data_IF_154208968827
#
_entry.id   IF_154208968827
#
_cell.length_a   1.000
_cell.length_b   1.000
_cell.length_c   1.000
_cell.angle_alpha   90.00
_cell.angle_beta   90.00
_cell.angle_gamma   90.00
#
_symmetry.space_group_name_H-M   'P 1'
#
loop_
_entity.id
_entity.type
_entity.pdbx_description
1 polymer ?
#
# COMPACT_ATOMS: atom_id res chain seq x y z
N UNK A 1 -9.18 17.42 14.64
CA UNK A 1 -9.91 16.73 14.20
C UNK A 1 -9.97 16.62 12.70
N UNK A 2 -8.73 17.46 12.33
CA UNK A 2 -9.24 17.13 10.82
C UNK A 2 -8.44 15.69 9.93
N UNK A 3 -7.62 14.96 11.19
CA UNK A 3 -7.37 13.93 10.57
C UNK A 3 -8.36 12.94 11.20
N UNK A 4 -9.13 13.05 11.65
CA UNK A 4 -10.39 11.68 11.60
C UNK A 4 -10.97 12.60 10.37
N UNK A 5 -11.30 13.08 9.90
CA UNK A 5 -12.11 13.54 8.66
C UNK A 5 -11.51 13.05 7.34
N UNK A 6 -9.99 13.24 7.44
CA UNK A 6 -9.64 12.59 6.35
C UNK A 6 -9.26 11.14 6.43
N UNK A 7 -9.00 10.05 7.43
CA UNK A 7 -9.09 9.24 7.68
C UNK A 7 -10.66 8.50 7.10
N UNK A 8 -11.62 9.11 7.52
CA UNK A 8 -13.22 8.78 7.01
C UNK A 8 -12.84 8.58 5.54
N UNK A 9 -12.39 10.05 4.84
CA UNK A 9 -12.66 10.13 3.44
C UNK A 9 -11.64 9.11 2.89
N UNK A 10 -10.68 9.02 2.90
CA UNK A 10 -10.37 8.21 2.59
C UNK A 10 -10.30 6.43 2.91
N UNK A 11 -11.45 6.04 3.73
CA UNK A 11 -12.34 4.96 4.14
C UNK A 11 -13.28 5.13 3.26
N UNK A 12 -14.02 5.83 2.91
CA UNK A 12 -15.42 6.52 2.00
C UNK A 12 -14.38 5.68 0.33
N UNK A 13 -13.49 6.65 0.54
CA UNK A 13 -12.96 6.81 -1.19
C UNK A 13 -12.58 5.06 -1.76
N UNK A 14 -11.64 4.42 -0.64
CA UNK A 14 -11.75 2.98 -0.24
C UNK A 14 -12.40 2.24 -1.34
N UNK A 15 -13.48 2.07 -0.42
CA UNK A 15 -14.63 1.33 -0.43
C UNK A 15 -15.54 1.72 -1.38
N UNK A 16 -15.53 2.62 -2.21
CA UNK A 16 -15.99 3.37 -3.59
C UNK A 16 -14.82 2.94 -4.35
N UNK A 17 -13.71 2.83 -4.78
CA UNK A 17 -13.11 2.51 -5.92
C UNK A 17 -13.01 0.94 -5.30
N UNK A 18 -13.07 0.12 -4.66
CA UNK A 18 -13.20 -1.33 -4.33
C UNK A 18 -14.74 -1.78 -5.18
N UNK A 19 -15.72 -0.85 -4.89
CA UNK A 19 -17.06 -1.45 -5.15
C UNK A 19 -17.82 -1.31 -6.62
N UNK A 20 -17.22 -0.33 -7.11
CA UNK A 20 -17.28 0.56 -8.73
C UNK A 20 -15.85 0.15 -9.88
N UNK A 21 -16.29 -1.07 -10.84
CA UNK A 21 -17.61 -1.33 -11.47
C UNK A 21 -18.61 -2.43 -10.87
N UNK A 22 -19.80 -2.57 -11.05
CA UNK A 22 -20.67 -3.48 -10.09
C UNK A 22 -20.94 -5.06 -10.84
N UNK A 23 -19.57 -4.70 -12.02
CA UNK A 23 -19.92 -6.35 -12.95
C UNK A 23 -18.60 -7.23 -12.57
N UNK A 24 -18.36 -7.31 -11.38
CA UNK A 24 -17.02 -7.93 -11.18
C UNK A 24 -17.25 -8.39 -9.50
N UNK A 25 -17.04 -9.55 -9.00
CA UNK A 25 -16.97 -10.21 -7.69
C UNK A 25 -16.15 -8.80 -6.93
N UNK A 26 -16.39 -8.55 -5.59
CA UNK A 26 -15.65 -7.65 -4.89
C UNK A 26 -14.52 -8.02 -5.24
N UNK A 27 -13.72 -7.07 -4.73
CA UNK A 27 -12.23 -7.52 -4.61
C UNK A 27 -11.02 -8.05 -5.53
N UNK A 28 -12.04 -8.49 -7.01
CA UNK A 28 -11.15 -9.08 -7.90
C UNK A 28 -10.23 -7.88 -8.36
N UNK A 29 -9.99 -8.61 -9.58
CA UNK A 29 -8.92 -8.19 -10.75
C UNK A 29 -9.56 -7.09 -11.90
N UNK A 30 -10.77 -7.54 -11.75
CA UNK A 30 -11.24 -6.33 -12.70
C UNK A 30 -12.05 -4.95 -11.79
N UNK A 31 -11.78 -5.17 -10.87
CA UNK A 31 -12.41 -4.29 -9.71
C UNK A 31 -11.39 -3.13 -10.14
N UNK A 32 -11.89 -1.53 -9.94
CA UNK A 32 -11.13 -0.46 -10.11
C UNK A 32 -9.80 -0.31 -8.95
N UNK A 33 -9.87 -0.38 -8.76
CA UNK A 33 -9.30 -1.34 -7.48
C UNK A 33 -8.10 -1.87 -8.12
N UNK A 34 -8.84 -3.09 -8.33
CA UNK A 34 -7.77 -4.59 -8.82
C UNK A 34 -6.94 -3.91 -10.17
N UNK A 35 -7.76 -3.56 -11.03
CA UNK A 35 -6.70 -2.66 -12.33
C UNK A 35 -5.80 -1.59 -12.02
N UNK A 36 -6.02 -1.02 -11.20
CA UNK A 36 -4.63 -0.27 -10.24
C UNK A 36 -3.88 -0.62 -9.79
N UNK A 37 -4.08 -1.93 -8.95
CA UNK A 37 -3.14 -2.72 -8.49
C UNK A 37 -2.48 -3.64 -9.37
N UNK A 38 -3.13 -3.94 -10.64
CA UNK A 38 -2.30 -4.49 -11.60
C UNK A 38 -1.51 -3.59 -12.49
N UNK A 39 -1.46 -2.44 -12.69
CA UNK A 39 -0.95 -1.26 -13.40
C UNK A 39 0.18 -1.12 -11.73
N UNK A 40 0.07 -1.34 -10.79
CA UNK A 40 1.57 -0.82 -9.98
C UNK A 40 2.21 -2.32 -9.38
N UNK A 41 1.62 -3.50 -9.78
CA UNK A 41 2.02 -4.78 -9.43
C UNK A 41 3.38 -4.96 -10.76
N UNK A 42 3.84 -4.24 -11.70
CA UNK A 42 5.04 -4.10 -11.71
C UNK A 42 6.04 -4.19 -11.06
N UNK A 43 6.16 -2.72 -10.64
CA UNK A 43 6.79 -1.95 -9.84
C UNK A 43 7.00 -2.80 -8.41
N UNK A 44 6.00 -3.42 -7.83
CA UNK A 44 5.88 -4.19 -6.60
C UNK A 44 6.60 -5.66 -6.78
N UNK A 45 6.01 -6.54 -7.94
CA UNK A 45 6.57 -7.62 -7.90
C UNK A 45 8.19 -7.83 -7.51
N UNK A 46 9.02 -7.29 -8.06
CA UNK A 46 10.36 -7.47 -6.93
C UNK A 46 10.78 -7.61 -6.13
N UNK A 47 9.70 -6.93 -5.22
CA UNK A 47 9.47 -6.90 -3.75
C UNK A 47 8.96 -8.03 -3.27
N UNK A 48 8.27 -8.97 -4.08
CA UNK A 48 7.29 -10.18 -3.63
C UNK A 48 6.07 -9.58 -3.46
N UNK A 49 5.66 -8.48 -3.66
CA UNK A 49 4.27 -7.62 -3.53
C UNK A 49 3.37 -8.22 -4.52
N UNK A 50 2.35 -8.41 -4.66
CA UNK A 50 1.27 -8.39 -5.40
C UNK A 50 0.51 -7.34 -5.51
N UNK A 51 -0.89 -7.71 -6.66
CA UNK A 51 -1.59 -6.55 -6.66
C UNK A 51 -2.58 -6.58 -5.77
N UNK A 52 -2.94 -7.46 -4.74
CA UNK A 52 -3.48 -7.38 -3.73
C UNK A 52 -2.92 -5.82 -2.67
N UNK A 53 -1.53 -6.49 -2.19
CA UNK A 53 -0.87 -6.01 -1.23
C UNK A 53 -0.59 -4.00 -1.94
N UNK A 54 -0.43 -4.18 -3.08
CA UNK A 54 -0.07 -2.37 -3.88
C UNK A 54 -1.07 -2.31 -3.81
N UNK A 55 -2.48 -2.21 -3.57
CA UNK A 55 -3.72 -1.76 -3.63
C UNK A 55 -3.82 -1.50 -1.66
N UNK A 56 -3.32 -2.24 -1.13
CA UNK A 56 -3.54 -1.86 0.18
C UNK A 56 -2.34 -0.83 0.92
N UNK A 57 -1.66 -1.09 -0.05
CA UNK A 57 -0.38 0.16 -0.14
C UNK A 57 -0.55 1.24 -0.12
N UNK A 58 -1.47 0.97 -1.48
CA UNK A 58 -2.15 2.61 -2.31
C UNK A 58 -3.19 3.11 -1.78
N UNK A 59 -3.74 2.70 -0.75
CA UNK A 59 -5.09 2.91 -0.05
C UNK A 59 -3.90 3.59 1.62
N UNK A 60 -3.07 2.71 1.89
CA UNK A 60 -2.37 3.16 3.34
C UNK A 60 -1.83 4.58 2.91
N UNK A 61 -1.36 4.92 1.98
CA UNK A 61 -0.63 6.25 1.53
C UNK A 61 -1.46 7.50 2.30
N UNK A 62 -2.79 6.83 2.45
CA UNK A 62 -3.32 8.22 2.85
C UNK A 62 -3.80 8.36 4.33
N UNK A 63 -3.77 7.01 4.97
CA UNK A 63 -3.50 6.76 6.65
C UNK A 63 -3.04 5.28 6.71
N UNK A 64 -1.77 5.09 7.38
CA UNK A 64 -0.84 3.67 7.50
C UNK A 64 -1.89 2.93 8.33
N UNK A 65 -2.72 2.93 9.04
CA UNK A 65 -4.19 2.53 9.77
C UNK A 65 -5.05 2.06 8.56
N UNK A 66 -4.99 2.23 7.57
CA UNK A 66 -6.40 1.91 6.30
C UNK A 66 -5.82 0.89 5.87
N UNK A 67 -4.03 0.05 6.07
CA UNK A 67 -3.50 -0.79 5.51
C UNK A 67 -4.24 -1.91 5.50
N UNK A 68 -4.25 -2.40 6.85
CA UNK A 68 -5.26 -3.47 7.53
C UNK A 68 -6.87 -3.45 7.37
N UNK A 69 -7.71 -2.12 7.03
CA UNK A 69 -9.09 -2.68 6.49
C UNK A 69 -8.70 -2.69 5.51
N UNK A 70 -7.84 -2.44 4.70
CA UNK A 70 -7.81 -2.38 2.85
C UNK A 70 -7.64 -3.75 2.75
N UNK A 71 -6.70 -4.70 3.71
CA UNK A 71 -6.32 -6.10 3.48
C UNK A 71 -7.38 -7.19 4.09
N UNK A 72 -8.01 -6.59 4.90
CA UNK A 72 -9.49 -7.03 5.64
C UNK A 72 -10.76 -7.39 4.51
N UNK A 73 -11.01 -6.02 3.55
CA UNK A 73 -11.97 -5.88 2.44
C UNK A 73 -11.44 -6.79 1.21
N UNK A 74 -10.37 -6.70 0.73
CA UNK A 74 -9.30 -7.57 -0.25
C UNK A 74 -9.42 -9.40 -0.13
N UNK A 75 -9.34 -9.61 1.18
CA UNK A 75 -8.90 -10.93 1.80
C UNK A 75 -10.68 -11.16 2.00
N UNK A 76 -11.75 -10.86 1.88
CA UNK A 76 -12.94 -10.95 2.10
C UNK A 76 -13.36 -11.23 3.57
N UNK A 77 -13.00 -10.60 4.69
CA UNK A 77 -12.96 -10.33 6.06
C UNK A 77 -13.27 -11.40 6.94
N UNK A 78 -13.20 -12.68 6.72
CA UNK A 78 -13.61 -13.93 7.42
C UNK A 78 -11.91 -14.04 7.58
N UNK A 79 -11.37 -14.36 8.76
CA UNK A 79 -10.16 -15.03 8.98
C UNK A 79 -8.75 -14.39 8.84
N UNK A 80 -8.86 -13.01 8.94
CA UNK A 80 -7.29 -12.68 8.45
C UNK A 80 -6.02 -13.97 8.78
N UNK A 81 -6.05 -14.04 9.51
CA UNK A 81 -4.69 -14.66 9.97
C UNK A 81 -4.59 -16.01 9.24
N UNK A 82 -5.79 -16.80 8.61
CA UNK A 82 -5.71 -17.77 7.70
C UNK A 82 -5.39 -17.68 6.34
N UNK A 83 -5.93 -15.81 6.11
CA UNK A 83 -5.48 -15.78 4.48
C UNK A 83 -4.16 -15.41 4.78
N UNK A 84 -3.83 -14.30 5.64
CA UNK A 84 -2.37 -13.85 5.74
C UNK A 84 -1.13 -15.10 6.00
N UNK A 85 -1.63 -16.14 6.24
CA UNK A 85 -0.33 -17.30 6.32
C UNK A 85 -0.67 -18.06 5.34
N UNK A 86 -1.44 -18.13 4.90
CA UNK A 86 -2.02 -18.56 2.66
C UNK A 86 -0.87 -18.05 2.08
N UNK A 87 -1.13 -16.36 1.86
CA UNK A 87 -0.61 -15.51 1.01
C UNK A 87 0.18 -14.97 1.35
N UNK A 88 1.20 -14.75 2.57
CA UNK A 88 2.38 -14.54 3.23
C UNK A 88 3.17 -15.50 3.12
N UNK A 89 4.86 -15.35 2.29
CA UNK A 89 5.40 -16.02 3.15
C UNK A 89 6.38 -14.91 3.98
N UNK A 90 6.98 -15.40 5.02
CA UNK A 90 7.80 -15.29 6.31
C UNK A 90 8.32 -13.76 5.28
N UNK A 91 9.19 -14.09 4.32
CA UNK A 91 10.04 -13.13 3.29
C UNK A 91 9.37 -11.87 2.84
N UNK A 92 8.07 -12.38 2.11
CA UNK A 92 7.43 -11.96 1.72
C UNK A 92 6.40 -10.21 2.61
N UNK A 93 6.38 -11.01 4.48
CA UNK A 93 5.77 -10.46 5.05
C UNK A 93 7.02 -9.18 5.64
N UNK A 94 8.30 -9.90 5.69
CA UNK A 94 9.15 -8.51 6.06
C UNK A 94 9.58 -7.25 5.39
N UNK A 95 9.29 -7.84 3.76
CA UNK A 95 9.39 -6.84 2.41
C UNK A 95 8.10 -5.72 3.18
N UNK A 96 6.66 -6.54 2.89
CA UNK A 96 5.96 -5.32 3.14
C UNK A 96 5.96 -5.05 4.43
N UNK A 97 6.16 -4.99 5.94
CA UNK A 97 6.21 -4.46 6.62
C UNK A 97 7.11 -3.49 6.84
N UNK A 98 8.65 -4.26 6.21
CA UNK A 98 9.87 -2.71 5.87
C UNK A 98 8.91 -1.42 5.42
N UNK A 99 8.60 -2.04 3.69
CA UNK A 99 8.06 -0.92 3.02
C UNK A 99 7.13 -0.40 3.95
N UNK A 100 5.98 -0.64 4.12
CA UNK A 100 5.12 0.02 5.54
C UNK A 100 5.79 1.25 6.64
N UNK A 101 6.84 0.70 7.30
CA UNK A 101 7.18 0.92 8.18
C UNK A 101 8.38 2.36 7.15
N UNK A 102 9.15 1.74 6.57
CA UNK A 102 9.98 3.08 5.92
C UNK A 102 9.19 4.16 4.85
N UNK A 103 8.41 3.92 3.86
CA UNK A 103 7.14 4.17 3.22
C UNK A 103 6.50 5.86 4.39
N UNK A 104 6.90 7.06 4.39
CA UNK A 104 6.97 8.17 4.53
C UNK A 104 5.34 8.11 4.66
N UNK A 105 4.54 7.95 5.94
CA UNK A 105 2.98 7.86 5.83
C UNK A 105 2.53 8.98 5.80
N UNK A 106 1.73 10.28 5.57
CA UNK A 106 0.60 10.81 6.03
C UNK A 106 0.78 12.02 5.13
N UNK A 107 -0.58 12.19 4.07
CA UNK A 107 -0.59 13.63 3.23
C UNK A 107 -0.88 14.58 4.36
N UNK A 108 -0.87 14.45 5.81
CA UNK A 108 -0.89 15.30 6.37
C UNK A 108 0.59 15.92 6.46
N UNK A 109 2.00 15.56 6.36
CA UNK A 109 3.06 15.51 6.36
C UNK A 109 3.57 16.26 5.02
N UNK A 110 3.09 15.40 3.74
CA UNK A 110 3.08 16.49 2.79
C UNK A 110 2.65 17.71 2.47
N UNK A 111 0.87 17.78 3.27
CA UNK A 111 0.34 18.93 3.57
C UNK A 111 1.28 20.16 3.85
N UNK A 112 1.71 19.78 5.37
CA UNK A 112 2.95 20.50 6.35
C UNK A 112 4.17 20.82 5.57
N UNK A 113 4.54 19.88 4.81
CA UNK A 113 5.71 20.65 3.90
C UNK A 113 5.42 21.23 2.36
N UNK A 114 4.19 21.36 2.47
CA UNK A 114 3.62 22.41 1.12
C UNK A 114 3.28 23.58 1.17
N UNK A 115 2.43 23.71 2.58
CA UNK A 115 2.55 24.46 3.47
C UNK A 115 3.40 25.59 3.63
N UNK A 116 4.35 25.21 3.90
CA UNK A 116 5.74 25.52 4.54
C UNK A 116 6.68 26.12 3.23
N UNK A 117 6.77 24.71 2.33
CA UNK A 117 7.91 25.32 0.94
C UNK A 117 6.87 25.97 -0.25
N UNK A 118 5.74 26.05 -0.05
CA UNK A 118 4.52 26.31 -1.17
C UNK A 118 5.04 26.11 -2.48
N UNK A 119 6.30 25.06 -2.95
CA UNK A 119 6.22 24.75 -4.21
C UNK A 119 6.26 23.51 -4.33
N UNK A 120 5.27 22.81 -5.37
CA UNK A 120 4.92 21.72 -5.63
C UNK A 120 6.23 20.66 -5.93
N UNK A 121 7.09 21.29 -6.67
CA UNK A 121 8.69 20.64 -6.67
C UNK A 121 9.08 19.74 -5.69
N UNK A 122 8.94 20.32 -4.54
CA UNK A 122 9.68 20.55 -3.13
C UNK A 122 8.99 19.47 -2.64
N UNK A 123 7.63 19.21 -2.54
CA UNK A 123 6.87 18.30 -2.15
C UNK A 123 6.78 16.97 -2.60
N UNK A 124 7.19 17.14 -3.86
CA UNK A 124 7.28 15.91 -5.08
C UNK A 124 8.49 15.23 -4.62
N UNK A 125 9.64 15.96 -4.70
CA UNK A 125 10.79 15.21 -4.46
C UNK A 125 11.32 14.48 -3.49
N UNK A 126 10.84 15.70 -2.39
CA UNK A 126 11.08 14.98 -1.15
C UNK A 126 9.68 13.41 -0.71
N UNK A 127 8.54 13.92 -0.99
CA UNK A 127 8.23 12.10 -1.56
C UNK A 127 8.71 11.14 -2.55
N UNK A 128 9.20 11.33 -3.46
CA UNK A 128 9.80 10.73 -4.20
C UNK A 128 11.08 9.78 -3.71
N UNK A 129 11.91 10.85 -2.52
CA UNK A 129 12.77 10.20 -1.93
C UNK A 129 12.75 9.24 -1.05
N UNK A 130 11.76 9.47 -0.44
CA UNK A 130 10.97 8.54 0.64
C UNK A 130 10.57 7.39 0.24
N UNK A 131 9.43 7.29 -0.92
CA UNK A 131 9.39 5.79 -1.67
C UNK A 131 10.42 5.63 -2.05
N UNK A 132 11.08 6.04 -3.17
CA UNK A 132 12.50 5.55 -3.35
C UNK A 132 13.35 5.15 -2.57
N UNK A 133 13.41 5.83 -1.20
CA UNK A 133 14.50 5.05 -0.70
C UNK A 133 13.92 3.31 0.42
N UNK A 134 12.38 3.84 0.60
CA UNK A 134 11.74 2.46 1.14
C UNK A 134 11.49 1.41 0.03
N UNK A 135 11.17 1.40 -1.59
CA UNK A 135 11.17 0.89 -1.99
C UNK A 135 12.60 -0.22 -2.52
N UNK A 136 13.55 0.81 -2.60
CA UNK A 136 15.12 0.45 -2.73
C UNK A 136 15.31 -0.95 -1.24
N UNK A 137 15.32 -0.14 0.29
CA UNK A 137 15.30 -1.10 0.72
C UNK A 137 14.77 -2.34 1.04
N UNK A 138 13.04 -2.53 0.52
CA UNK A 138 12.36 -3.39 0.71
C UNK A 138 12.72 -4.56 -0.14
N UNK A 139 13.53 -4.34 -1.33
CA UNK A 139 14.18 -5.09 -2.67
C UNK A 139 15.66 -5.33 -2.21
N UNK A 140 16.32 -4.90 -1.29
CA UNK A 140 17.20 -5.27 -0.81
C UNK A 140 16.63 -6.39 0.16
N UNK A 141 16.17 -6.35 0.97
CA UNK A 141 15.42 -7.44 1.97
C UNK A 141 15.27 -8.39 1.28
N UNK A 142 14.15 -7.99 0.47
CA UNK A 142 13.31 -9.56 -1.05
C UNK A 142 14.57 -10.01 -1.28
N UNK A 143 15.18 -9.63 -2.18
CA UNK A 143 16.68 -10.16 -3.06
C UNK A 143 17.62 -10.61 -2.24
N UNK A 144 18.09 -9.91 -1.07
CA UNK A 144 18.75 -10.38 -0.28
C UNK A 144 18.47 -11.84 0.88
N UNK A 145 17.32 -11.66 1.27
CA UNK A 145 16.84 -13.17 1.44
C UNK A 145 16.57 -14.43 0.72
N UNK A 146 16.39 -14.35 -0.65
CA UNK A 146 16.39 -15.18 -1.81
C UNK A 146 17.63 -15.83 -1.76
N UNK A 147 18.65 -14.72 -1.81
CA UNK A 147 20.29 -15.24 -1.72
C UNK A 147 20.69 -15.97 -0.83
N UNK A 148 20.11 -15.57 0.64
CA UNK A 148 20.36 -16.17 1.84
C UNK A 148 19.43 -17.90 1.46
N UNK A 149 18.63 -18.22 0.56
CA UNK A 149 18.15 -19.12 0.49
C UNK A 149 16.84 -18.99 1.39
N UNK A 150 16.75 -17.94 1.48
CA UNK A 150 14.97 -18.04 2.69
C UNK A 150 13.39 -17.96 1.29
N UNK A 151 12.74 -18.46 1.65
CA UNK A 151 11.17 -18.14 0.66
C UNK A 151 10.23 -18.24 1.38
#
# INVERSE_FOLDING_TARGET
>A
QRAATLIVAGVILVWFLTHFPADAAPASADSWAGRLGQGFSPLFQPLGIGWQESVALLFGFVAKEIVIGALAVIYGGADLNMQVAAHFTPLKGLSFMLFTLLYTPCVATLAAIHAESRSWRITLMSLLLGLGSAWLASLLLYQGGLLLGFS
#
